data_IF_465699972774
#
_entry.id   IF_465699972774
#
_cell.length_a   1.000
_cell.length_b   1.000
_cell.length_c   1.000
_cell.angle_alpha   90.00
_cell.angle_beta   90.00
_cell.angle_gamma   90.00
#
_symmetry.space_group_name_H-M   'P 1'
#
loop_
_entity.id
_entity.type
_entity.pdbx_description
1 polymer ?
#
# COMPACT_ATOMS: atom_id res chain seq x y z
N UNK A 1 18.46 9.29 -6.91
CA UNK A 1 16.97 9.37 -6.14
C UNK A 1 17.33 8.23 -5.22
N UNK A 2 17.40 8.33 -3.94
CA UNK A 2 17.56 7.27 -3.16
C UNK A 2 16.40 5.87 -3.64
N UNK A 3 16.83 5.02 -3.39
CA UNK A 3 16.03 3.43 -3.84
C UNK A 3 15.06 3.29 -2.77
N UNK A 4 14.17 3.40 -2.47
CA UNK A 4 12.82 2.99 -1.64
C UNK A 4 13.16 1.78 -1.24
N UNK A 5 13.48 0.88 -2.41
CA UNK A 5 13.64 -0.32 -1.84
C UNK A 5 14.14 -0.70 -0.81
N UNK A 6 15.57 -0.19 -1.08
CA UNK A 6 17.16 -0.47 -0.23
C UNK A 6 16.04 0.15 1.18
N UNK A 7 15.63 1.23 1.65
CA UNK A 7 15.34 1.76 2.86
C UNK A 7 14.21 0.42 3.26
N UNK A 8 13.89 0.01 2.66
CA UNK A 8 12.11 -0.63 3.31
C UNK A 8 12.92 -2.07 3.59
N UNK A 9 14.16 -2.68 2.62
CA UNK A 9 15.02 -3.76 3.17
C UNK A 9 15.61 -3.95 4.91
N UNK A 10 15.47 -2.56 5.59
CA UNK A 10 16.54 -2.03 6.48
C UNK A 10 15.41 -2.97 7.69
N UNK A 11 13.99 -2.63 7.05
CA UNK A 11 12.58 -2.99 7.89
C UNK A 11 12.45 -4.69 8.10
N UNK A 12 11.93 -5.17 9.40
CA UNK A 12 12.02 -6.87 9.40
C UNK A 12 10.25 -7.13 8.84
N UNK A 13 10.08 -7.86 8.00
CA UNK A 13 8.68 -7.98 7.79
C UNK A 13 8.25 -9.55 7.88
N UNK A 14 7.68 -9.87 8.46
CA UNK A 14 6.72 -11.39 8.56
C UNK A 14 5.55 -11.47 7.26
N UNK A 15 5.68 -11.83 6.14
CA UNK A 15 5.02 -11.17 5.22
C UNK A 15 3.25 -12.47 5.67
N UNK A 16 2.38 -12.21 5.92
CA UNK A 16 1.04 -13.57 5.36
C UNK A 16 1.38 -13.50 3.77
N UNK A 17 0.22 -15.20 3.87
CA UNK A 17 0.23 -15.48 2.98
C UNK A 17 -1.02 -14.94 2.08
N UNK A 18 -1.60 -14.21 3.04
CA UNK A 18 -3.04 -13.48 2.13
C UNK A 18 -2.77 -12.08 2.46
N UNK A 19 -2.73 -11.53 1.87
CA UNK A 19 -3.16 -10.06 0.85
C UNK A 19 -3.86 -9.33 2.58
N UNK A 20 -3.71 -8.26 3.02
CA UNK A 20 -4.37 -7.28 3.83
C UNK A 20 -4.75 -6.16 3.48
N UNK A 21 -4.91 -5.89 2.19
CA UNK A 21 -5.52 -4.59 1.32
C UNK A 21 -6.39 -5.32 0.44
N UNK A 22 -7.40 -4.64 0.32
CA UNK A 22 -8.21 -5.09 -0.80
C UNK A 22 -8.41 -3.87 -1.87
N UNK A 23 -8.77 -3.73 -3.03
CA UNK A 23 -9.18 -2.82 -4.13
C UNK A 23 -10.27 -2.99 -4.77
N UNK A 24 -11.45 -2.43 -4.22
CA UNK A 24 -12.36 -2.22 -4.98
C UNK A 24 -12.09 -1.71 -6.78
N UNK A 25 -12.04 -2.48 -7.83
CA UNK A 25 -11.74 -1.90 -9.06
C UNK A 25 -12.21 -1.28 -9.82
N UNK A 26 -13.53 -1.38 -9.67
CA UNK A 26 -14.50 -0.45 -10.27
C UNK A 26 -14.62 0.96 -9.80
N UNK A 27 -14.57 1.13 -8.59
CA UNK A 27 -14.58 2.43 -7.76
C UNK A 27 -13.32 2.71 -7.89
N UNK A 28 -12.09 1.92 -8.39
CA UNK A 28 -10.96 2.92 -8.40
C UNK A 28 -10.31 2.80 -9.89
N UNK A 29 -11.24 2.48 -10.51
CA UNK A 29 -11.21 3.07 -12.05
C UNK A 29 -11.51 4.38 -12.41
N UNK A 30 -12.63 4.71 -11.44
CA UNK A 30 -12.94 6.18 -11.43
C UNK A 30 -11.90 7.28 -10.95
N UNK A 31 -11.15 7.25 -10.21
CA UNK A 31 -9.97 8.11 -9.35
C UNK A 31 -9.12 8.21 -10.34
N UNK A 32 -9.16 8.95 -11.15
CA UNK A 32 -8.28 9.69 -12.02
C UNK A 32 -6.38 10.27 -11.06
N UNK A 33 -6.85 10.92 -10.19
CA UNK A 33 -5.55 11.61 -9.39
C UNK A 33 -4.66 10.25 -8.53
N UNK A 34 -5.39 9.10 -8.58
CA UNK A 34 -4.62 7.90 -7.69
C UNK A 34 -3.76 8.82 -5.98
N UNK A 35 -4.48 9.65 -5.23
CA UNK A 35 -4.04 10.09 -4.62
C UNK A 35 -2.88 8.99 -3.36
N UNK A 36 -3.46 7.20 -2.74
CA UNK A 36 -3.10 6.39 -2.52
C UNK A 36 -1.52 6.08 -3.19
N UNK A 37 -1.22 6.71 -4.43
CA UNK A 37 0.10 6.36 -4.94
C UNK A 37 1.02 7.89 -4.29
N UNK A 38 0.57 8.85 -4.18
CA UNK A 38 1.30 10.09 -3.94
C UNK A 38 1.58 9.99 -2.02
N UNK A 39 0.77 9.53 -1.24
CA UNK A 39 0.40 9.36 0.26
C UNK A 39 1.44 8.30 0.47
N UNK A 40 1.32 6.93 -0.11
CA UNK A 40 2.21 6.35 0.56
C UNK A 40 3.92 6.29 0.50
N UNK A 41 4.20 5.96 1.47
CA UNK A 41 5.79 6.57 2.18
C UNK A 41 6.79 5.16 1.66
N UNK A 42 5.59 3.88 1.92
CA UNK A 42 6.34 2.81 1.07
C UNK A 42 6.44 2.14 -0.61
N UNK A 43 5.50 3.50 -0.84
CA UNK A 43 5.12 2.82 -2.64
C UNK A 43 4.46 2.08 -2.98
N UNK A 44 3.84 1.05 -1.74
CA UNK A 44 2.42 0.01 -1.86
C UNK A 44 1.91 0.14 -3.25
N UNK A 45 1.27 1.53 -3.43
CA UNK A 45 0.14 1.61 -4.65
C UNK A 45 0.55 2.23 -5.37
N UNK A 46 1.15 1.28 -7.10
CA UNK A 46 1.81 1.14 -7.98
C UNK A 46 0.75 1.45 -8.90
N UNK A 47 0.55 2.75 -9.92
CA UNK A 47 -0.43 3.06 -10.79
C UNK A 47 0.12 2.01 -11.84
N UNK A 48 -0.62 1.08 -12.84
CA UNK A 48 -0.79 0.71 -14.04
C UNK A 48 -1.15 1.00 -15.19
N UNK A 49 -0.54 1.13 -16.12
CA UNK A 49 -1.16 1.85 -17.46
C UNK A 49 -2.25 2.18 -18.31
N UNK A 50 -2.84 0.75 -17.51
CA UNK A 50 -4.64 0.33 -17.44
C UNK A 50 -5.39 1.25 -17.11
N UNK A 51 -5.09 1.99 -15.51
CA UNK A 51 -5.70 2.96 -14.68
C UNK A 51 -5.47 1.92 -13.56
N UNK A 52 -5.48 0.60 -13.46
CA UNK A 52 -5.65 0.02 -12.33
C UNK A 52 -4.48 0.53 -11.29
N UNK A 53 -4.52 -0.40 -9.85
CA UNK A 53 -3.88 0.09 -9.34
C UNK A 53 -2.79 -1.77 -8.91
N UNK A 54 -1.71 -2.19 -8.60
CA UNK A 54 -0.66 -3.13 -8.69
C UNK A 54 -0.61 -2.74 -7.07
N UNK A 55 -1.02 -3.52 -6.22
CA UNK A 55 -0.26 -3.44 -4.62
C UNK A 55 0.84 -4.54 -4.21
N UNK A 56 1.48 -3.70 -3.73
CA UNK A 56 2.65 -4.66 -2.95
C UNK A 56 2.30 -4.23 -1.53
N UNK A 57 1.22 -5.18 -1.02
CA UNK A 57 1.18 -5.77 0.12
C UNK A 57 2.25 -6.49 1.17
N UNK A 58 3.50 -6.56 0.37
CA UNK A 58 4.46 -7.14 1.27
C UNK A 58 5.36 -5.94 1.57
N UNK A 59 5.65 -4.78 1.15
CA UNK A 59 5.58 -3.73 1.68
C UNK A 59 4.92 -2.40 2.25
N UNK A 60 4.18 -3.11 3.07
CA UNK A 60 3.13 -2.14 3.43
C UNK A 60 3.54 -1.93 4.75
N UNK A 61 3.80 -0.40 5.16
CA UNK A 61 4.15 0.03 6.95
C UNK A 61 2.76 0.17 7.77
N UNK A 62 1.61 -0.67 7.43
CA UNK A 62 0.46 -0.60 8.35
C UNK A 62 0.36 1.03 8.77
N UNK A 63 0.45 2.09 7.82
CA UNK A 63 0.44 3.23 8.46
C UNK A 63 -1.34 3.72 7.84
N UNK A 64 -1.97 3.21 7.24
CA UNK A 64 -3.52 3.29 6.98
C UNK A 64 -3.42 5.00 6.26
N UNK A 65 -2.35 5.50 5.50
CA UNK A 65 -2.54 6.72 5.04
C UNK A 65 -3.21 6.78 4.08
N UNK A 66 -2.99 5.40 3.08
CA UNK A 66 -3.61 5.30 1.50
C UNK A 66 -5.45 4.97 1.61
N UNK A 67 -5.85 4.70 3.30
CA UNK A 67 -7.15 4.21 3.83
C UNK A 67 -7.76 5.52 3.50
N UNK A 68 -7.11 6.67 4.24
CA UNK A 68 -7.40 7.84 4.76
C UNK A 68 -7.40 8.88 3.09
N UNK A 69 -6.55 8.70 2.43
CA UNK A 69 -6.63 9.45 1.11
C UNK A 69 -7.36 9.24 -0.04
N UNK A 70 -8.51 8.01 -0.10
CA UNK A 70 -8.55 7.67 -0.43
C UNK A 70 -10.64 8.26 -0.91
N UNK A 71 -11.12 8.94 -1.60
CA UNK A 71 -11.74 9.83 -1.57
C UNK A 71 -13.07 9.33 -2.03
N UNK A 72 -12.93 7.74 -2.66
CA UNK A 72 -13.94 7.19 -3.09
C UNK A 72 -14.12 5.70 -2.20
N UNK A 73 -13.38 5.50 -1.00
CA UNK A 73 -13.39 4.71 -0.05
C UNK A 73 -13.39 2.96 -0.86
N UNK A 74 -12.47 2.99 -2.11
CA UNK A 74 -12.43 1.95 -2.90
C UNK A 74 -10.82 1.07 -2.12
N UNK A 75 -10.52 0.69 -1.40
CA UNK A 75 -9.06 0.33 -0.28
C UNK A 75 -10.01 -0.04 0.78
N UNK A 76 -10.09 -1.38 1.03
CA UNK A 76 -10.25 -1.58 2.59
C UNK A 76 -8.72 -2.36 2.77
N UNK A 77 -8.48 -2.23 4.09
CA UNK A 77 -7.53 -2.58 4.99
C UNK A 77 -8.06 -3.12 6.34
N UNK A 78 -7.29 -4.31 6.60
CA UNK A 78 -7.30 -5.13 7.62
C UNK A 78 -5.65 -5.13 8.08
N UNK A 79 -5.60 -5.36 9.25
CA UNK A 79 -3.97 -5.64 9.71
C UNK A 79 -3.84 -6.59 9.73
N UNK A 80 -2.55 -7.61 8.91
CA UNK A 80 -2.09 -8.62 8.71
C UNK A 80 -1.75 -9.36 10.07
N UNK A 81 -2.04 -10.49 10.14
CA UNK A 81 -1.36 -11.26 11.40
C UNK A 81 0.07 -11.28 11.31
N UNK A 82 1.09 -10.90 10.58
CA UNK A 82 2.21 -11.02 9.90
C UNK A 82 2.45 -9.63 9.08
N UNK A 83 3.36 -9.01 9.55
CA UNK A 83 3.53 -7.64 8.92
C UNK A 83 4.61 -7.12 8.96
N UNK A 84 4.81 -5.76 9.36
CA UNK A 84 5.92 -5.12 10.01
C UNK A 84 6.36 -5.26 11.46
N UNK A 85 7.16 -4.88 11.57
CA UNK A 85 8.08 -5.23 12.81
C UNK A 85 9.19 -3.69 12.91
N UNK A 86 8.66 -3.33 13.87
CA UNK A 86 9.66 -1.76 14.20
C UNK A 86 10.27 -1.90 15.29
N UNK A 87 11.46 -2.02 15.06
CA UNK A 87 12.70 -2.39 16.41
C UNK A 87 12.74 -1.47 17.21
N UNK A 88 12.75 -0.28 17.00
CA UNK A 88 12.87 1.24 17.61
C UNK A 88 11.80 2.36 17.57
N UNK A 89 10.83 1.85 16.93
CA UNK A 89 9.74 2.68 16.77
C UNK A 89 10.25 3.81 15.55
#
# INVERSE_FOLDING_TARGET
>A
MMDILKRLSLNKYNVDRTTHIEVNTDICLTCKDKPCTKVCPAGTYEPSPDGRIIVHYERCLECGAALVACPYGAIKFRFPEGGISYKYG
#
